data_IF_932450882321
#
_entry.id   IF_932450882321
#
_cell.length_a   1.000
_cell.length_b   1.000
_cell.length_c   1.000
_cell.angle_alpha   90.00
_cell.angle_beta   90.00
_cell.angle_gamma   90.00
#
_symmetry.space_group_name_H-M   'P 1'
#
loop_
_entity.id
_entity.type
_entity.pdbx_description
1 polymer ?
#
# COMPACT_ATOMS: atom_id res chain seq x y z
N UNK A 1 15.56 -21.87 16.91
CA UNK A 1 16.30 -20.61 15.85
C UNK A 1 16.80 -19.37 16.71
N UNK A 2 17.72 -19.29 17.37
CA UNK A 2 18.41 -18.39 18.36
C UNK A 2 18.44 -17.05 17.31
N UNK A 3 17.34 -15.63 17.60
CA UNK A 3 17.51 -14.55 16.94
C UNK A 3 18.78 -13.70 17.66
N UNK A 4 19.74 -13.96 16.93
CA UNK A 4 20.85 -13.21 17.71
C UNK A 4 20.88 -11.88 17.64
N UNK A 5 20.40 -11.33 19.15
CA UNK A 5 20.31 -9.72 18.98
C UNK A 5 21.31 -8.86 18.48
N UNK A 6 21.40 -8.35 17.60
CA UNK A 6 21.81 -7.44 17.16
C UNK A 6 21.57 -6.19 17.87
N UNK A 7 22.99 -5.66 19.15
CA UNK A 7 22.66 -4.66 19.63
C UNK A 7 23.15 -3.17 19.07
N UNK A 8 21.68 -2.44 19.17
CA UNK A 8 21.81 -0.71 18.66
C UNK A 8 21.37 -0.17 19.30
N UNK A 9 21.96 1.41 19.08
CA UNK A 9 21.35 2.39 19.72
C UNK A 9 20.89 3.42 18.88
N UNK A 10 19.59 4.09 19.24
CA UNK A 10 18.67 4.76 18.41
C UNK A 10 18.47 6.74 19.18
N UNK A 11 19.89 7.58 18.46
CA UNK A 11 19.62 8.54 19.05
C UNK A 11 18.88 9.71 17.99
N UNK A 12 18.05 10.31 18.67
CA UNK A 12 16.71 11.13 17.81
C UNK A 12 16.79 12.74 18.43
N UNK A 13 17.10 13.10 17.58
CA UNK A 13 17.09 14.97 17.68
C UNK A 13 16.22 15.52 16.73
N UNK A 14 15.88 16.67 16.66
CA UNK A 14 15.21 17.58 15.82
C UNK A 14 15.42 17.53 14.30
N UNK A 15 16.30 17.21 14.43
CA UNK A 15 16.86 17.27 12.76
C UNK A 15 17.65 16.23 12.01
N UNK A 16 17.80 15.43 13.03
CA UNK A 16 18.89 14.04 12.81
C UNK A 16 18.36 13.05 13.38
N UNK A 17 18.71 11.43 12.86
CA UNK A 17 18.38 10.65 13.89
C UNK A 17 20.13 9.63 13.27
N UNK A 18 20.41 9.47 14.42
CA UNK A 18 21.64 9.07 14.61
C UNK A 18 21.36 6.96 15.00
N UNK A 19 21.53 6.64 14.03
CA UNK A 19 21.81 5.20 14.61
C UNK A 19 23.03 4.44 14.67
N UNK A 20 23.70 3.80 15.91
CA UNK A 20 24.72 3.14 16.21
C UNK A 20 24.37 1.94 16.70
N UNK A 21 25.21 0.80 15.40
CA UNK A 21 24.98 -0.63 15.69
C UNK A 21 25.87 -1.29 15.87
N UNK A 22 26.14 -2.10 17.01
CA UNK A 22 27.71 -2.75 17.36
C UNK A 22 27.76 -3.94 16.09
N UNK A 23 28.95 -4.02 15.56
CA UNK A 23 28.93 -4.73 14.65
C UNK A 23 30.62 -5.13 15.24
N UNK A 24 29.89 -6.54 15.53
CA UNK A 24 31.23 -7.69 15.83
C UNK A 24 32.08 -7.32 15.02
N UNK A 25 33.50 -8.10 15.04
CA UNK A 25 34.69 -8.24 14.12
C UNK A 25 34.40 -9.12 13.08
N UNK A 26 33.44 -9.62 12.78
CA UNK A 26 32.61 -10.10 11.04
C UNK A 26 32.58 -9.07 10.80
N UNK A 27 33.13 -8.95 8.98
CA UNK A 27 32.55 -8.52 7.92
C UNK A 27 31.45 -8.23 7.86
N UNK A 28 30.17 -7.45 8.47
CA UNK A 28 28.92 -7.39 8.37
C UNK A 28 28.67 -5.74 7.43
N UNK A 29 28.54 -6.12 6.34
CA UNK A 29 27.92 -4.94 5.30
C UNK A 29 26.84 -4.44 5.67
N UNK A 30 26.63 -3.11 6.59
CA UNK A 30 25.73 -2.58 6.75
C UNK A 30 25.06 -1.55 6.05
N UNK A 31 24.25 -1.27 5.48
CA UNK A 31 23.48 -0.22 4.85
C UNK A 31 21.86 0.13 4.51
N UNK A 32 21.24 1.32 4.09
CA UNK A 32 19.81 1.36 4.26
C UNK A 32 19.36 0.91 2.97
N UNK A 33 18.13 -0.15 3.58
CA UNK A 33 17.34 -0.88 2.56
C UNK A 33 17.00 -0.10 1.20
N UNK A 34 17.68 -0.22 -0.05
CA UNK A 34 17.55 0.08 -1.11
C UNK A 34 18.22 1.36 -1.61
N UNK A 35 19.31 1.67 -0.82
CA UNK A 35 20.69 2.57 -0.88
C UNK A 35 22.05 2.36 -0.59
N UNK A 36 22.07 0.99 -0.91
CA UNK A 36 23.23 0.54 -1.42
C UNK A 36 24.34 1.23 -1.81
N UNK A 37 25.39 2.16 -1.45
CA UNK A 37 26.69 2.64 -2.51
C UNK A 37 26.18 4.02 -2.29
N UNK A 38 25.24 4.63 -1.57
CA UNK A 38 24.58 6.57 -2.02
C UNK A 38 25.60 7.18 -1.27
N UNK A 39 26.45 7.69 -1.21
CA UNK A 39 27.51 8.30 -0.59
C UNK A 39 26.78 9.76 0.52
N UNK A 40 25.47 9.88 0.34
CA UNK A 40 24.63 11.04 1.22
C UNK A 40 24.47 9.83 2.54
N UNK A 41 24.16 8.41 2.46
CA UNK A 41 23.79 7.61 3.38
C UNK A 41 24.41 6.77 3.82
N UNK A 42 25.74 6.61 3.62
CA UNK A 42 27.05 5.57 4.29
C UNK A 42 27.10 5.41 5.65
N UNK A 43 27.00 4.34 5.99
CA UNK A 43 27.29 4.41 7.00
C UNK A 43 28.55 4.53 7.55
N UNK A 44 29.19 5.48 8.43
CA UNK A 44 30.64 5.63 9.02
C UNK A 44 30.71 5.01 10.22
N UNK A 45 31.97 3.67 9.56
CA UNK A 45 32.36 2.90 10.62
C UNK A 45 33.75 3.28 11.56
N UNK A 46 33.58 3.39 12.76
CA UNK A 46 34.27 3.94 13.85
C UNK A 46 34.36 3.06 14.79
N UNK A 47 35.59 2.39 15.46
CA UNK A 47 35.77 1.66 16.07
C UNK A 47 35.19 0.66 16.43
N UNK A 48 34.68 -0.11 15.43
CA UNK A 48 33.83 -1.55 15.82
C UNK A 48 32.12 -1.22 15.25
N UNK A 49 31.80 0.10 15.27
CA UNK A 49 30.25 0.55 15.31
C UNK A 49 30.15 1.18 14.04
N UNK A 50 28.90 0.86 13.40
CA UNK A 50 28.57 1.22 12.29
C UNK A 50 27.70 2.69 12.50
N UNK A 51 27.92 3.58 12.29
CA UNK A 51 27.05 5.29 12.54
C UNK A 51 26.56 5.30 11.13
N UNK A 52 25.10 5.37 11.79
CA UNK A 52 23.88 6.26 10.36
C UNK A 52 23.90 7.21 10.57
N UNK A 53 23.65 8.03 9.63
CA UNK A 53 23.17 9.80 10.40
C UNK A 53 22.33 9.84 9.08
N UNK A 54 21.04 9.84 9.49
CA UNK A 54 19.21 9.82 8.86
C UNK A 54 19.24 11.37 9.02
N UNK A 55 19.22 12.22 7.86
CA UNK A 55 18.63 13.53 8.16
C UNK A 55 17.11 13.59 8.19
N UNK A 56 16.32 14.41 9.05
CA UNK A 56 15.35 14.36 9.48
C UNK A 56 14.69 15.77 8.53
N UNK A 57 15.55 16.57 8.28
CA UNK A 57 14.88 17.88 7.65
C UNK A 57 14.75 17.63 6.25
N UNK A 58 15.10 16.92 5.75
CA UNK A 58 14.70 16.27 4.48
C UNK A 58 14.85 14.81 4.39
N UNK A 59 14.12 14.18 5.13
CA UNK A 59 13.98 12.87 5.30
C UNK A 59 13.85 12.06 4.13
N UNK A 60 13.32 12.30 3.08
CA UNK A 60 13.54 11.78 1.64
C UNK A 60 15.05 11.68 1.10
N UNK A 61 15.80 12.06 1.56
CA UNK A 61 17.13 11.87 0.89
C UNK A 61 18.39 10.13 1.17
N UNK A 62 17.46 9.50 2.39
CA UNK A 62 17.80 8.96 2.82
C UNK A 62 17.11 7.43 2.94
N UNK A 63 15.78 8.07 1.92
CA UNK A 63 14.39 6.73 1.90
C UNK A 63 13.75 6.90 3.94
N UNK A 64 14.08 7.60 4.25
CA UNK A 64 13.20 7.60 6.21
C UNK A 64 11.81 7.97 5.09
N UNK A 65 11.17 7.18 6.04
CA UNK A 65 9.56 7.37 5.90
C UNK A 65 9.05 8.48 7.48
N UNK A 66 8.27 9.56 6.68
CA UNK A 66 7.52 10.04 8.24
C UNK A 66 6.02 10.39 8.00
N UNK A 67 5.66 9.76 9.41
CA UNK A 67 4.29 9.56 9.47
C UNK A 67 3.81 10.54 11.19
N UNK A 68 3.17 11.47 10.23
CA UNK A 68 2.74 12.35 11.49
C UNK A 68 0.71 12.12 11.78
N UNK A 69 1.11 12.27 13.44
CA UNK A 69 -0.40 11.87 14.22
C UNK A 69 -1.06 13.09 13.63
N UNK A 70 -2.31 12.76 13.48
CA UNK A 70 -2.98 14.67 13.10
C UNK A 70 -3.58 14.96 14.13
N UNK A 71 -3.55 13.90 15.34
CA UNK A 71 -4.80 14.32 16.29
C UNK A 71 -3.42 14.35 17.74
N UNK A 72 -2.78 13.74 17.45
CA UNK A 72 -1.73 13.58 18.61
C UNK A 72 -0.26 14.99 18.83
N UNK A 73 -0.31 15.05 16.73
CA UNK A 73 0.89 16.14 16.66
C UNK A 73 2.02 15.33 16.64
N UNK A 74 2.02 13.99 16.95
CA UNK A 74 3.48 13.27 17.26
C UNK A 74 3.66 13.28 15.77
N UNK A 75 5.56 13.24 15.52
CA UNK A 75 5.81 13.02 14.22
C UNK A 75 6.57 11.41 14.50
N UNK A 76 6.33 10.84 13.75
CA UNK A 76 7.23 9.07 13.73
C UNK A 76 8.11 8.86 12.55
N UNK A 77 9.19 8.81 12.70
CA UNK A 77 9.98 8.92 11.57
C UNK A 77 10.44 7.52 11.51
N UNK A 78 10.95 6.48 10.83
CA UNK A 78 11.27 5.35 10.53
C UNK A 78 11.96 5.00 9.75
N UNK A 79 13.33 4.05 9.26
CA UNK A 79 13.84 3.69 8.42
C UNK A 79 14.68 2.05 9.17
N UNK A 80 14.40 1.23 7.52
CA UNK A 80 15.03 -0.39 7.60
C UNK A 80 16.31 -0.12 7.30
N UNK A 81 17.41 -0.43 8.17
CA UNK A 81 18.71 -0.95 8.07
C UNK A 81 19.10 -2.13 7.43
N UNK A 82 19.80 -2.74 6.44
CA UNK A 82 19.82 -4.02 6.36
C UNK A 82 21.46 -4.57 6.77
N UNK A 83 21.66 -5.45 7.68
CA UNK A 83 23.08 -5.83 8.20
C UNK A 83 23.04 -7.66 7.34
N UNK A 84 24.17 -7.50 5.91
CA UNK A 84 24.21 -7.98 5.57
C UNK A 84 25.50 -9.04 6.22
N UNK A 85 25.68 -10.18 6.44
CA UNK A 85 26.57 -10.84 7.08
C UNK A 85 27.08 -12.51 6.38
N UNK A 86 28.27 -12.45 5.56
CA UNK A 86 28.43 -13.64 4.98
C UNK A 86 28.34 -15.19 4.87
N UNK A 87 27.77 -15.28 6.99
CA UNK A 87 28.18 -16.45 6.84
C UNK A 87 25.82 -16.60 7.88
N UNK A 88 25.67 -15.59 7.97
CA UNK A 88 23.87 -15.52 8.28
C UNK A 88 23.53 -14.85 7.08
N UNK A 89 21.33 -15.53 7.38
CA UNK A 89 20.85 -14.93 6.57
C UNK A 89 21.21 -13.06 7.10
N UNK A 90 20.44 -12.49 6.06
CA UNK A 90 20.07 -11.01 6.08
C UNK A 90 19.71 -10.21 6.85
N UNK A 91 19.11 -9.64 7.88
CA UNK A 91 18.72 -8.98 9.06
C UNK A 91 18.25 -7.76 8.71
N UNK A 92 16.99 -7.46 8.74
CA UNK A 92 16.65 -6.17 8.77
C UNK A 92 16.30 -5.44 10.32
N UNK A 93 16.64 -4.45 10.33
CA UNK A 93 16.66 -2.93 11.48
C UNK A 93 15.56 -2.45 11.13
N UNK A 94 14.69 -2.50 11.87
CA UNK A 94 13.75 -1.11 11.80
C UNK A 94 13.70 -0.70 13.24
N UNK A 95 14.45 0.41 12.44
CA UNK A 95 14.90 1.90 13.49
C UNK A 95 13.24 3.08 13.50
N UNK A 96 13.14 3.09 14.62
CA UNK A 96 12.04 3.97 15.09
C UNK A 96 12.33 5.63 15.75
N UNK A 97 11.96 7.01 15.25
CA UNK A 97 12.26 7.82 16.59
C UNK A 97 11.04 8.89 16.12
N UNK A 98 10.48 9.09 17.48
CA UNK A 98 9.26 9.92 17.83
C UNK A 98 9.30 11.47 18.26
N UNK A 99 9.10 12.53 17.29
CA UNK A 99 9.46 13.81 17.98
C UNK A 99 8.24 14.05 18.27
N UNK A 100 8.05 15.22 19.42
CA UNK A 100 6.73 15.51 19.43
C UNK A 100 6.56 16.60 18.48
N UNK A 101 5.13 16.79 18.52
CA UNK A 101 4.51 17.62 17.80
C UNK A 101 5.07 19.06 17.94
N UNK A 102 5.43 19.80 17.23
CA UNK A 102 5.54 21.26 17.58
C UNK A 102 4.08 22.00 17.47
N UNK A 103 3.84 22.32 18.32
CA UNK A 103 2.16 22.80 18.84
C UNK A 103 2.29 24.14 18.14
N UNK A 104 2.99 24.95 18.16
CA UNK A 104 3.43 26.33 17.58
C UNK A 104 3.87 26.73 16.16
N UNK A 105 3.99 25.43 15.32
CA UNK A 105 4.29 25.41 13.91
C UNK A 105 2.64 25.06 13.22
N UNK A 106 1.97 25.68 12.78
CA UNK A 106 1.11 25.43 11.75
C UNK A 106 1.44 24.17 10.92
N UNK A 107 0.47 23.31 10.68
CA UNK A 107 0.84 22.54 9.90
C UNK A 107 1.42 22.45 8.31
N UNK A 108 2.59 22.21 8.22
CA UNK A 108 3.21 22.65 6.97
C UNK A 108 2.74 22.82 6.03
N UNK A 109 1.46 22.23 5.31
CA UNK A 109 0.67 22.59 4.49
C UNK A 109 0.20 23.69 4.30
N UNK A 110 -0.16 24.55 5.35
CA UNK A 110 -0.86 25.78 5.51
C UNK A 110 0.34 26.37 5.04
N UNK A 111 1.48 26.23 5.11
CA UNK A 111 2.66 27.44 4.77
C UNK A 111 3.19 26.80 3.33
N UNK A 112 2.78 26.01 2.51
CA UNK A 112 2.74 25.44 1.22
C UNK A 112 2.43 26.76 0.46
N UNK A 113 3.63 27.29 -0.34
CA UNK A 113 3.01 28.74 -1.10
C UNK A 113 2.91 27.52 -1.79
N UNK A 114 1.22 28.24 -2.18
CA UNK A 114 0.48 27.97 -3.64
C UNK A 114 1.67 28.40 -5.04
N UNK A 115 2.32 27.34 -5.12
CA UNK A 115 3.13 27.47 -6.54
C UNK A 115 1.93 28.23 -7.81
N UNK A 116 1.71 28.95 -7.35
CA UNK A 116 0.56 29.57 -8.85
C UNK A 116 1.05 30.36 -9.53
N UNK A 117 2.52 30.48 -9.71
CA UNK A 117 3.51 30.64 -10.64
C UNK A 117 3.68 29.93 -11.70
N UNK A 118 3.63 29.30 -12.65
CA UNK A 118 4.42 28.39 -13.20
C UNK A 118 5.92 28.65 -13.88
N UNK A 119 6.79 27.81 -14.09
CA UNK A 119 7.95 28.17 -14.79
C UNK A 119 8.21 29.38 -15.51
N UNK A 120 9.82 29.55 -15.83
CA UNK A 120 9.67 30.68 -17.38
C UNK A 120 9.76 29.75 -17.82
N UNK A 121 9.13 30.01 -19.20
CA UNK A 121 9.02 29.77 -20.16
C UNK A 121 7.99 28.31 -20.62
N UNK A 122 6.55 28.59 -19.71
CA UNK A 122 5.54 27.93 -19.69
C UNK A 122 4.93 28.63 -20.71
N UNK A 123 4.40 28.04 -21.70
CA UNK A 123 3.90 28.50 -22.96
C UNK A 123 2.64 27.49 -22.95
N UNK A 124 1.17 28.11 -22.47
CA UNK A 124 0.27 27.18 -23.17
C UNK A 124 -0.29 27.37 -24.64
N UNK A 125 -0.22 26.00 -25.43
CA UNK A 125 -0.30 25.91 -26.61
C UNK A 125 -1.62 26.54 -26.40
N UNK A 126 -2.49 27.72 -27.61
CA UNK A 126 -3.42 27.78 -27.70
C UNK A 126 -4.55 26.47 -28.63
N UNK A 127 -3.63 25.88 -29.40
CA UNK A 127 -4.17 24.98 -29.80
C UNK A 127 -3.31 23.73 -29.75
N UNK A 128 -3.65 22.67 -28.75
CA UNK A 128 -3.32 21.23 -28.97
C UNK A 128 -3.90 20.68 -29.64
N UNK A 129 -2.95 20.25 -30.82
CA UNK A 129 -3.62 19.39 -32.20
C UNK A 129 -3.23 18.08 -31.58
N UNK A 130 -4.07 17.70 -30.46
CA UNK A 130 -4.80 16.60 -29.86
C UNK A 130 -5.29 15.45 -31.51
N UNK A 131 -4.62 15.02 -31.95
CA UNK A 131 -5.23 13.62 -32.87
C UNK A 131 -6.46 13.13 -32.12
N UNK A 132 -7.49 13.60 -32.47
CA UNK A 132 -8.78 13.08 -31.59
C UNK A 132 -8.32 11.95 -31.31
N UNK A 133 -8.01 11.29 -30.16
CA UNK A 133 -8.16 10.08 -30.29
C UNK A 133 -9.67 10.14 -29.17
N UNK A 134 -10.56 10.33 -29.53
CA UNK A 134 -11.99 9.60 -28.45
C UNK A 134 -11.84 8.96 -28.53
N UNK A 135 -11.52 7.75 -27.42
CA UNK A 135 -11.61 6.18 -27.07
C UNK A 135 -12.70 6.01 -25.94
N UNK A 136 -13.83 6.06 -26.44
CA UNK A 136 -14.44 5.52 -25.58
C UNK A 136 -14.81 4.03 -25.18
N UNK A 137 -15.03 4.00 -23.65
CA UNK A 137 -14.64 2.60 -23.01
C UNK A 137 -16.56 2.26 -23.35
N UNK A 138 -15.99 0.28 -23.34
CA UNK A 138 -16.95 0.06 -24.29
C UNK A 138 -18.29 -0.16 -22.83
N UNK A 139 -19.68 -0.34 -23.80
CA UNK A 139 -20.90 -0.68 -22.19
C UNK A 139 -20.62 -1.58 -22.29
N UNK A 140 -20.89 -1.48 -20.91
CA UNK A 140 -20.76 -3.23 -20.10
C UNK A 140 -22.63 -3.89 -20.44
N UNK A 141 -22.26 -5.06 -20.62
CA UNK A 141 -23.74 -6.21 -20.53
C UNK A 141 -23.21 -7.02 -19.45
N UNK A 142 -24.37 -6.93 -18.81
CA UNK A 142 -24.08 -7.87 -17.84
C UNK A 142 -24.84 -9.41 -17.56
N UNK A 143 -24.06 -10.50 -17.61
CA UNK A 143 -25.19 -12.07 -17.70
C UNK A 143 -24.56 -12.51 -16.11
N UNK A 144 -26.21 -13.29 -16.51
CA UNK A 144 -26.70 -13.78 -14.92
C UNK A 144 -26.92 -15.43 -15.57
N UNK A 145 -25.83 -16.45 -14.85
CA UNK A 145 -26.54 -18.00 -15.50
C UNK A 145 -26.27 -18.74 -14.36
N UNK A 146 -27.00 -20.10 -14.15
CA UNK A 146 -26.81 -21.18 -13.04
C UNK A 146 -26.76 -22.63 -14.07
N UNK A 147 -25.73 -22.75 -13.11
CA UNK A 147 -24.68 -24.02 -13.56
C UNK A 147 -25.03 -25.51 -12.71
N UNK A 148 -25.25 -26.13 -13.15
CA UNK A 148 -24.89 -27.60 -12.53
C UNK A 148 -24.19 -28.26 -13.14
N UNK A 149 -23.18 -29.07 -12.58
CA UNK A 149 -22.60 -29.98 -13.63
C UNK A 149 -21.88 -29.08 -14.73
N UNK A 150 -21.14 -28.14 -14.51
CA UNK A 150 -20.73 -27.20 -16.19
C UNK A 150 -21.65 -27.10 -16.58
N UNK A 151 -22.77 -27.22 -16.89
CA UNK A 151 -23.59 -27.16 -17.89
C UNK A 151 -24.91 -25.96 -17.82
N UNK A 152 -24.84 -24.92 -17.90
CA UNK A 152 -26.02 -24.01 -17.77
C UNK A 152 -27.36 -24.41 -17.72
N UNK A 153 -28.11 -23.86 -16.72
CA UNK A 153 -29.23 -24.13 -16.97
C UNK A 153 -30.54 -23.37 -17.65
N UNK A 154 -30.83 -23.47 -18.60
CA UNK A 154 -31.60 -22.08 -19.45
C UNK A 154 -33.34 -22.10 -19.39
N UNK A 155 -33.55 -23.21 -18.72
CA UNK A 155 -35.38 -23.11 -18.31
C UNK A 155 -35.20 -23.82 -16.94
N UNK A 156 -37.29 -23.66 -16.48
CA UNK A 156 -37.34 -24.29 -14.99
C UNK A 156 -36.86 -25.21 -15.19
N UNK A 157 -36.29 -25.25 -13.85
CA UNK A 157 -35.48 -26.79 -13.56
C UNK A 157 -35.90 -27.01 -12.15
N UNK A 158 -36.11 -28.44 -12.11
CA UNK A 158 -36.09 -29.13 -10.88
C UNK A 158 -35.25 -30.17 -10.75
N UNK A 159 -34.77 -29.01 -9.07
CA UNK A 159 -33.81 -29.73 -8.42
C UNK A 159 -34.42 -30.29 -6.82
N UNK A 160 -33.13 -31.35 -6.67
CA UNK A 160 -33.64 -31.90 -5.64
C UNK A 160 -32.78 -31.45 -4.17
N UNK A 161 -33.35 -30.85 -3.15
CA UNK A 161 -32.44 -30.50 -1.74
C UNK A 161 -31.56 -30.70 -1.92
N UNK A 162 -30.59 -30.19 -1.58
CA UNK A 162 -28.71 -30.54 -1.11
C UNK A 162 -28.07 -30.70 -2.56
N UNK A 163 -28.81 -30.22 -3.68
CA UNK A 163 -28.18 -30.44 -4.44
C UNK A 163 -27.40 -29.54 -5.11
N UNK A 164 -25.77 -29.27 -5.25
CA UNK A 164 -25.21 -27.80 -5.40
C UNK A 164 -25.19 -27.28 -6.83
N UNK A 165 -25.76 -26.32 -6.69
CA UNK A 165 -25.67 -24.92 -7.87
C UNK A 165 -24.93 -23.87 -7.78
N UNK A 166 -24.32 -23.57 -9.10
CA UNK A 166 -23.57 -22.28 -9.78
C UNK A 166 -23.89 -21.50 -10.21
N UNK A 167 -23.92 -20.28 -9.19
CA UNK A 167 -24.47 -19.32 -9.78
C UNK A 167 -23.50 -18.37 -10.67
N UNK A 168 -23.13 -18.31 -11.10
CA UNK A 168 -22.19 -17.41 -12.13
C UNK A 168 -22.40 -16.22 -12.66
N UNK A 169 -21.69 -15.12 -12.09
CA UNK A 169 -22.67 -13.39 -13.21
C UNK A 169 -21.07 -13.00 -13.22
N UNK A 170 -21.52 -13.05 -14.95
CA UNK A 170 -20.26 -12.38 -15.98
C UNK A 170 -20.86 -11.08 -16.53
N UNK A 171 -19.34 -10.04 -16.77
CA UNK A 171 -19.37 -9.47 -18.03
C UNK A 171 -19.27 -10.36 -19.37
N UNK A 172 -19.87 -9.50 -20.62
CA UNK A 172 -19.85 -9.66 -21.87
C UNK A 172 -18.13 -9.43 -22.10
N UNK A 173 -17.41 -10.28 -23.26
CA UNK A 173 -16.39 -10.26 -23.70
C UNK A 173 -15.29 -9.13 -23.97
N UNK A 174 -16.11 -8.23 -24.38
CA UNK A 174 -15.40 -6.69 -24.74
C UNK A 174 -15.17 -5.81 -23.16
N UNK A 175 -16.48 -6.08 -22.74
CA UNK A 175 -16.02 -5.68 -21.34
C UNK A 175 -15.67 -5.82 -20.02
N UNK A 176 -15.28 -7.31 -20.31
CA UNK A 176 -14.28 -7.68 -19.20
C UNK A 176 -12.76 -7.45 -19.10
N UNK A 177 -12.41 -6.79 -20.27
CA UNK A 177 -11.26 -6.31 -19.78
C UNK A 177 -11.21 -4.91 -19.30
N UNK A 178 -12.16 -3.83 -19.22
CA UNK A 178 -12.08 -2.81 -18.67
C UNK A 178 -12.55 -2.52 -17.29
N UNK A 179 -14.10 -3.61 -17.16
CA UNK A 179 -14.57 -3.51 -16.06
C UNK A 179 -14.31 -4.83 -15.11
N UNK A 180 -14.44 -4.42 -13.67
CA UNK A 180 -14.44 -5.43 -12.54
C UNK A 180 -16.02 -5.74 -11.65
N UNK A 181 -16.24 -6.94 -11.48
CA UNK A 181 -17.41 -6.83 -11.08
C UNK A 181 -17.74 -7.14 -9.23
N UNK A 182 -18.19 -6.10 -8.62
CA UNK A 182 -18.24 -6.80 -7.13
C UNK A 182 -19.94 -6.50 -7.00
N UNK A 183 -20.60 -8.29 -6.52
CA UNK A 183 -21.77 -7.70 -6.19
C UNK A 183 -22.22 -7.37 -4.55
N UNK A 184 -23.14 -6.25 -4.53
CA UNK A 184 -22.83 -5.84 -3.24
C UNK A 184 -23.82 -6.67 -2.55
N UNK A 185 -25.00 -6.97 -3.76
CA UNK A 185 -26.14 -7.04 -2.93
C UNK A 185 -26.96 -8.37 -3.59
N UNK A 186 -27.01 -9.93 -2.98
CA UNK A 186 -28.17 -10.67 -3.97
C UNK A 186 -28.81 -11.63 -3.11
N UNK A 187 -30.00 -11.65 -3.68
CA UNK A 187 -31.02 -11.96 -3.09
C UNK A 187 -31.97 -12.99 -4.07
N UNK A 188 -32.75 -13.85 -3.25
CA UNK A 188 -33.35 -15.29 -3.92
C UNK A 188 -34.94 -14.85 -3.98
N UNK A 189 -36.02 -14.59 -4.71
CA UNK A 189 -37.19 -14.82 -4.12
C UNK A 189 -38.41 -15.26 -4.34
N UNK A 190 -39.13 -16.01 -4.42
CA UNK A 190 -40.12 -17.04 -4.65
C UNK A 190 -41.47 -16.12 -6.18
N UNK A 191 -41.11 -14.45 -5.83
CA UNK A 191 -41.67 -13.73 -6.61
C UNK A 191 -42.93 -12.81 -5.70
N UNK A 192 -43.31 -13.21 -4.36
CA UNK A 192 -43.53 -12.58 -2.92
C UNK A 192 -42.61 -11.94 -2.31
N UNK A 193 -42.63 -10.71 -2.01
CA UNK A 193 -42.37 -10.09 -1.10
C UNK A 193 -41.37 -10.56 0.40
N UNK A 194 -42.85 -11.50 1.12
CA UNK A 194 -42.33 -11.95 2.07
C UNK A 194 -41.16 -13.23 2.37
N UNK A 195 -41.00 -13.95 1.12
CA UNK A 195 -40.55 -14.77 1.23
C UNK A 195 -39.15 -14.33 0.53
N UNK A 196 -38.20 -13.97 0.54
CA UNK A 196 -36.76 -13.46 0.49
C UNK A 196 -35.82 -14.20 1.28
N UNK A 197 -34.58 -14.61 0.22
CA UNK A 197 -33.45 -14.82 1.26
C UNK A 197 -32.06 -14.36 0.81
N UNK A 198 -31.55 -13.76 1.31
CA UNK A 198 -30.31 -12.83 1.17
C UNK A 198 -28.46 -13.64 1.26
N UNK A 199 -28.04 -13.68 -0.04
CA UNK A 199 -27.44 -14.82 -0.04
C UNK A 199 -25.75 -13.63 -0.24
N UNK A 200 -25.78 -12.69 -0.54
CA UNK A 200 -24.64 -12.02 -0.68
C UNK A 200 -25.01 -10.13 -0.01
N UNK A 201 -24.43 -9.83 0.92
CA UNK A 201 -24.84 -8.67 1.68
C UNK A 201 -23.36 -7.31 1.84
N UNK A 202 -23.16 -6.88 1.54
CA UNK A 202 -22.13 -6.07 1.67
C UNK A 202 -20.89 -6.60 0.83
N UNK A 203 -21.30 -7.24 -0.09
CA UNK A 203 -19.83 -7.82 -0.22
C UNK A 203 -19.31 -9.22 0.27
N UNK A 204 -20.25 -9.86 1.65
CA UNK A 204 -19.68 -10.77 1.93
C UNK A 204 -21.04 -11.86 1.99
N UNK A 205 -20.48 -12.87 1.94
CA UNK A 205 -21.55 -14.29 1.84
C UNK A 205 -22.56 -13.79 3.26
N UNK A 206 -23.38 -13.22 3.16
CA UNK A 206 -24.58 -13.57 4.25
C UNK A 206 -24.68 -14.97 5.00
N UNK A 207 -24.38 -16.06 4.27
CA UNK A 207 -24.05 -17.26 4.79
C UNK A 207 -22.89 -17.52 6.21
N UNK A 208 -22.01 -16.83 5.84
CA UNK A 208 -20.80 -16.88 6.77
C UNK A 208 -21.05 -15.87 7.93
N UNK A 209 -21.99 -15.22 8.17
CA UNK A 209 -22.59 -14.16 9.17
C UNK A 209 -23.28 -15.11 10.30
N UNK A 210 -23.80 -16.58 10.25
CA UNK A 210 -24.37 -17.29 11.60
C UNK A 210 -23.32 -17.76 12.44
#
# INVERSE_FOLDING_TARGET
MYKDIVTYDVTCSAKLMKVMIMVGSNQSNVFVENLRGFKGCMPKTVAGKAVIKLPLDNFHECGTTRMTNKYTGHTLYYNRIIIDQAKKPREVLLVKCVLPGDKTKPAEWEKRPKRNVLPPGFFEAEDLNITNIVAHAPTPYLHLAVRQNGRVLDTAYNVQPGTPLEMVIYLDSKSSSTYGLLASYLKVTDGTPEHDEIIVMNGFNAAAIK
#
